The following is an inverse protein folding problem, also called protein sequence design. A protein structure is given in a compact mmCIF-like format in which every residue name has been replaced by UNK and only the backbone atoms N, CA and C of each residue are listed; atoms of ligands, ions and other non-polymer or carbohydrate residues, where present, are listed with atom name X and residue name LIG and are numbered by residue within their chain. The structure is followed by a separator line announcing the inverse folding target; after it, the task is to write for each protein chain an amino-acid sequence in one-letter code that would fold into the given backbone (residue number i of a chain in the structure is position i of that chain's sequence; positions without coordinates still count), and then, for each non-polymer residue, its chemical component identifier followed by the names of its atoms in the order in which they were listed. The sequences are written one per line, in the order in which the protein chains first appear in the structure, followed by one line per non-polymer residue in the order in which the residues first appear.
data_IF_543544528924
#
_entry.id   IF_543544528924
#
_cell.length_a   1.000
_cell.length_b   1.000
_cell.length_c   1.000
_cell.angle_alpha   90.00
_cell.angle_beta   90.00
_cell.angle_gamma   90.00
#
_symmetry.space_group_name_H-M   'P 1'
#
loop_
_entity.id
_entity.type
_entity.pdbx_description
1 polymer ?
#
# COMPACT_ATOMS: atom_id res chain seq x y z
N UNK A 1 -17.59 -21.92 -37.83
CA UNK A 1 -15.70 -21.88 -37.77
C UNK A 1 -15.35 -20.49 -38.11
N UNK A 2 -14.95 -19.67 -37.02
CA UNK A 2 -13.91 -20.40 -35.49
C UNK A 2 -15.07 -19.52 -34.24
N UNK A 3 -14.70 -20.38 -33.21
CA UNK A 3 -14.95 -20.10 -31.83
C UNK A 3 -14.12 -19.35 -31.32
N UNK A 4 -13.86 -18.05 -30.42
CA UNK A 4 -12.70 -17.68 -29.88
C UNK A 4 -13.17 -17.19 -28.75
N UNK A 5 -12.78 -17.57 -27.58
CA UNK A 5 -13.59 -17.54 -25.88
C UNK A 5 -12.76 -16.48 -25.86
N UNK A 6 -13.39 -15.07 -25.15
CA UNK A 6 -12.44 -14.09 -24.45
C UNK A 6 -12.36 -14.46 -22.91
N UNK A 7 -11.04 -14.64 -22.97
CA UNK A 7 -10.56 -15.32 -21.74
C UNK A 7 -10.18 -14.30 -20.91
N UNK A 8 -11.56 -13.70 -20.13
CA UNK A 8 -11.46 -12.58 -18.79
C UNK A 8 -10.16 -12.95 -17.96
N UNK A 9 -9.13 -12.08 -18.01
CA UNK A 9 -8.11 -12.13 -16.85
C UNK A 9 -8.59 -11.22 -16.08
N UNK A 10 -9.28 -12.19 -15.03
CA UNK A 10 -9.19 -11.24 -13.83
C UNK A 10 -8.23 -11.83 -13.13
N UNK A 11 -7.59 -10.80 -12.45
CA UNK A 11 -5.96 -10.87 -11.99
C UNK A 11 -7.00 -11.18 -10.04
N UNK A 12 -6.87 -12.26 -9.79
CA UNK A 12 -6.99 -12.87 -8.24
C UNK A 12 -5.87 -11.84 -7.65
N UNK A 13 -7.12 -11.31 -6.14
CA UNK A 13 -5.94 -11.07 -5.20
C UNK A 13 -5.09 -12.15 -4.79
N UNK A 14 -3.44 -11.87 -4.56
CA UNK A 14 -2.27 -12.92 -5.04
C UNK A 14 -2.86 -14.32 -4.61
N UNK A 15 -2.33 -15.25 -5.24
CA UNK A 15 -2.38 -16.35 -4.40
C UNK A 15 -1.30 -16.30 -4.02
N UNK A 16 -1.93 -17.72 -2.60
CA UNK A 16 -0.52 -18.21 -1.90
C UNK A 16 -0.01 -19.76 -2.59
N UNK A 17 0.92 -20.41 -2.50
CA UNK A 17 1.30 -21.30 -3.31
C UNK A 17 1.94 -20.74 -4.55
N UNK A 18 2.01 -19.86 -5.24
CA UNK A 18 2.85 -19.29 -6.48
C UNK A 18 4.38 -19.90 -6.28
N UNK A 19 5.13 -20.54 -7.01
CA UNK A 19 6.56 -20.63 -6.85
C UNK A 19 6.93 -19.47 -7.53
N UNK A 20 7.87 -18.56 -6.86
CA UNK A 20 8.79 -17.79 -7.21
C UNK A 20 9.70 -17.95 -8.21
N UNK A 21 9.95 -17.54 -9.50
CA UNK A 21 10.80 -17.36 -10.53
C UNK A 21 12.16 -18.12 -10.12
N UNK A 22 12.87 -18.85 -10.40
CA UNK A 22 14.32 -19.90 -10.00
C UNK A 22 15.53 -18.74 -10.18
N UNK A 23 15.23 -17.29 -9.97
CA UNK A 23 16.37 -16.61 -9.82
C UNK A 23 16.10 -15.83 -8.58
N UNK A 24 15.49 -15.65 -7.58
CA UNK A 24 15.32 -14.69 -6.56
C UNK A 24 16.54 -14.36 -6.09
N UNK A 25 17.10 -13.23 -5.70
CA UNK A 25 18.35 -12.62 -5.26
C UNK A 25 17.71 -11.05 -3.85
N UNK A 26 18.39 -10.81 -3.46
CA UNK A 26 17.88 -9.38 -2.28
C UNK A 26 19.63 -9.15 -1.75
N UNK A 27 19.31 -7.83 -2.68
CA UNK A 27 20.49 -6.92 -2.57
C UNK A 27 21.04 -6.02 -3.19
N UNK A 28 21.58 -4.88 -3.22
CA UNK A 28 21.95 -3.74 -4.03
C UNK A 28 23.49 -3.90 -4.19
N UNK A 29 23.95 -5.00 -4.05
CA UNK A 29 25.12 -5.36 -4.63
C UNK A 29 25.80 -6.52 -4.87
N UNK A 30 24.59 -7.50 -5.41
CA UNK A 30 24.82 -8.84 -5.70
C UNK A 30 23.66 -9.97 -5.44
N UNK A 31 23.55 -10.97 -6.43
CA UNK A 31 22.46 -11.58 -5.89
C UNK A 31 22.31 -12.45 -4.30
N UNK A 32 21.84 -11.86 -3.33
CA UNK A 32 21.75 -12.92 -2.17
C UNK A 32 20.45 -13.38 -1.87
N UNK A 33 20.93 -14.97 -2.06
CA UNK A 33 20.13 -15.75 -1.81
C UNK A 33 19.34 -15.83 -0.61
N UNK A 34 17.96 -15.41 0.12
CA UNK A 34 17.86 -15.56 1.26
C UNK A 34 18.11 -16.76 1.86
N UNK A 35 18.07 -18.00 1.50
CA UNK A 35 18.52 -19.17 1.71
C UNK A 35 19.38 -19.81 1.84
N UNK A 36 20.05 -19.01 1.15
CA UNK A 36 21.24 -19.51 1.13
C UNK A 36 22.10 -20.28 2.25
N UNK A 37 21.49 -19.84 3.90
CA UNK A 37 22.34 -20.30 5.05
C UNK A 37 21.08 -21.76 4.82
N UNK A 38 21.89 -22.91 4.81
CA UNK A 38 21.33 -24.36 5.19
C UNK A 38 20.35 -24.87 6.64
N UNK A 39 20.37 -23.94 7.53
CA UNK A 39 19.40 -23.65 8.45
C UNK A 39 18.33 -22.66 8.20
N UNK A 40 18.09 -22.52 6.99
CA UNK A 40 17.18 -21.24 6.80
C UNK A 40 15.68 -22.39 6.80
N UNK A 41 14.96 -22.21 7.52
CA UNK A 41 13.50 -22.80 7.09
C UNK A 41 12.50 -21.80 7.03
N UNK A 42 12.40 -20.39 6.67
CA UNK A 42 11.81 -19.59 6.24
C UNK A 42 12.19 -18.32 6.34
N UNK A 43 12.01 -17.49 5.57
CA UNK A 43 12.03 -16.33 4.74
C UNK A 43 11.19 -15.23 4.68
N UNK A 44 11.17 -14.16 5.94
CA UNK A 44 9.97 -13.30 5.80
C UNK A 44 10.30 -11.75 5.05
N UNK A 45 9.40 -11.73 4.19
CA UNK A 45 10.23 -10.33 3.65
C UNK A 45 8.69 -9.26 4.09
N UNK A 46 9.44 -8.40 4.57
CA UNK A 46 8.27 -7.01 5.02
C UNK A 46 8.59 -6.07 4.34
N UNK A 47 7.46 -5.46 3.39
CA UNK A 47 7.46 -4.54 3.17
C UNK A 47 7.02 -3.33 3.65
N UNK A 48 7.78 -2.05 4.05
CA UNK A 48 8.22 -1.05 4.87
C UNK A 48 8.04 0.14 4.39
N UNK A 49 7.19 1.23 4.81
CA UNK A 49 7.77 2.83 4.70
C UNK A 49 7.97 3.54 6.07
N UNK A 50 9.47 4.11 5.46
CA UNK A 50 10.41 4.85 6.70
C UNK A 50 9.36 5.94 7.01
N UNK A 51 8.35 6.77 5.76
CA UNK A 51 8.02 7.60 6.01
C UNK A 51 6.61 7.50 6.78
N UNK A 52 6.11 6.49 6.32
CA UNK A 52 4.57 5.95 7.36
C UNK A 52 4.57 5.76 8.97
N UNK A 53 3.71 6.10 9.50
CA UNK A 53 3.60 5.94 11.20
C UNK A 53 3.10 4.41 11.13
N UNK A 54 2.44 4.14 10.35
CA UNK A 54 1.80 2.76 10.62
C UNK A 54 2.65 1.61 9.88
N UNK A 55 3.42 1.96 9.57
CA UNK A 55 4.35 0.76 9.03
C UNK A 55 5.78 0.52 9.99
N UNK A 56 6.21 2.09 10.18
CA UNK A 56 7.53 2.02 11.60
C UNK A 56 6.72 1.70 12.52
N UNK A 57 5.11 1.74 12.62
CA UNK A 57 4.94 0.56 14.39
C UNK A 57 5.08 -0.71 14.20
N UNK A 58 5.65 -1.59 13.27
CA UNK A 58 6.06 -2.96 13.00
C UNK A 58 7.46 -2.99 13.06
N UNK A 59 8.47 -1.98 13.20
CA UNK A 59 10.10 -2.19 12.74
C UNK A 59 10.12 -3.29 14.11
N UNK A 60 9.98 -3.01 15.72
CA UNK A 60 10.28 -3.63 16.77
C UNK A 60 9.40 -5.06 16.94
N UNK A 61 7.71 -5.67 16.45
CA UNK A 61 7.49 -6.10 16.26
C UNK A 61 7.42 -7.18 15.59
N UNK A 62 8.44 -7.02 14.57
CA UNK A 62 9.27 -7.67 13.37
C UNK A 62 10.62 -8.19 14.05
N UNK A 63 11.15 -7.25 14.52
CA UNK A 63 12.66 -7.69 15.60
C UNK A 63 12.14 -8.59 16.65
N UNK A 64 11.27 -8.56 17.57
CA UNK A 64 10.70 -9.60 18.53
C UNK A 64 10.08 -11.02 18.00
N UNK A 65 9.66 -10.86 16.64
CA UNK A 65 9.44 -12.17 16.22
C UNK A 65 10.63 -12.98 15.96
N UNK A 66 11.55 -12.42 14.99
CA UNK A 66 13.14 -12.91 14.70
C UNK A 66 13.89 -12.94 16.22
N UNK A 67 13.57 -12.40 17.14
CA UNK A 67 14.42 -12.91 18.25
C UNK A 67 13.36 -14.37 18.75
N UNK A 68 12.17 -14.30 19.22
CA UNK A 68 11.08 -15.15 19.38
C UNK A 68 11.52 -17.10 18.73
N UNK A 69 12.03 -16.72 17.00
CA UNK A 69 11.82 -17.58 15.91
C UNK A 69 12.86 -18.03 15.31
N UNK A 70 14.09 -17.04 15.57
CA UNK A 70 15.25 -17.08 14.94
C UNK A 70 15.64 -18.37 14.91
N UNK A 71 16.27 -18.78 16.00
CA UNK A 71 16.55 -19.89 16.79
C UNK A 71 16.13 -21.37 15.82
N UNK A 72 14.56 -21.23 15.12
CA UNK A 72 13.85 -21.98 14.54
C UNK A 72 14.12 -21.86 13.02
N UNK A 73 15.55 -20.81 12.50
CA UNK A 73 15.63 -20.73 11.12
C UNK A 73 14.40 -19.83 10.38
N UNK A 74 14.33 -18.32 11.59
CA UNK A 74 13.33 -17.79 10.74
C UNK A 74 14.41 -16.52 10.41
N UNK A 75 14.10 -15.44 8.97
CA UNK A 75 15.39 -14.78 9.12
C UNK A 75 14.29 -13.86 8.70
N UNK A 76 14.34 -12.46 8.64
CA UNK A 76 13.26 -11.19 8.31
C UNK A 76 14.09 -10.55 7.78
N UNK A 77 13.78 -9.83 6.29
CA UNK A 77 14.44 -8.83 5.69
C UNK A 77 12.92 -7.67 5.54
N UNK A 78 13.91 -6.45 5.91
CA UNK A 78 12.59 -5.26 5.51
C UNK A 78 13.23 -4.70 4.48
N UNK A 79 12.27 -4.32 3.03
CA UNK A 79 12.25 -4.02 1.67
C UNK A 79 11.14 -2.87 2.23
N UNK A 80 12.36 -1.16 1.77
CA UNK A 80 11.67 -0.34 1.11
C UNK A 80 11.17 0.21 -0.67
N UNK A 81 10.62 0.55 -0.61
CA UNK A 81 9.82 0.19 -1.76
C UNK A 81 10.39 1.78 -2.25
N UNK A 82 11.03 2.02 -3.49
CA UNK A 82 11.11 3.64 -4.09
C UNK A 82 11.98 4.25 -3.31
N UNK A 83 12.88 3.81 -2.73
CA UNK A 83 14.19 4.16 -2.02
C UNK A 83 15.32 3.45 -2.34
N UNK A 84 16.47 4.80 -2.02
CA UNK A 84 17.70 4.52 -2.45
C UNK A 84 18.31 3.90 -0.83
N UNK A 85 19.53 2.89 -0.88
CA UNK A 85 19.96 2.15 0.15
C UNK A 85 20.72 3.41 0.98
N UNK A 86 21.29 4.67 0.88
CA UNK A 86 20.99 5.62 1.15
C UNK A 86 20.25 6.08 2.24
N UNK A 87 18.92 6.42 1.24
CA UNK A 87 18.14 6.85 2.29
C UNK A 87 17.43 6.12 2.89
N UNK A 88 17.91 4.45 3.12
CA UNK A 88 17.16 3.81 3.92
C UNK A 88 18.24 3.72 4.97
N UNK A 89 19.33 3.73 5.34
CA UNK A 89 20.47 4.01 5.94
C UNK A 89 20.37 4.90 6.35
N UNK A 90 20.36 6.30 6.17
CA UNK A 90 20.16 7.19 6.81
C UNK A 90 18.87 7.14 7.58
N UNK A 91 17.65 6.75 7.28
CA UNK A 91 16.35 6.70 7.77
C UNK A 91 16.14 5.63 9.12
N UNK A 92 17.46 4.40 8.95
CA UNK A 92 17.56 3.58 10.26
C UNK A 92 18.75 3.48 11.08
N UNK A 93 19.18 4.56 10.90
CA UNK A 93 21.06 4.96 11.95
C UNK A 93 20.29 4.97 13.01
N UNK A 94 18.91 5.30 13.76
CA UNK A 94 18.28 5.37 15.03
C UNK A 94 18.18 4.33 15.63
N UNK A 95 17.71 3.22 14.52
CA UNK A 95 16.74 1.94 15.28
C UNK A 95 17.04 0.91 15.42
N UNK A 96 17.44 0.10 16.09
CA UNK A 96 17.94 -0.94 16.75
C UNK A 96 17.21 -2.25 16.27
N UNK A 97 17.65 -2.69 14.85
CA UNK A 97 16.90 -4.30 14.55
C UNK A 97 17.92 -5.38 13.97
N UNK A 98 17.57 -6.22 14.34
CA UNK A 98 18.18 -7.83 14.45
C UNK A 98 17.96 -8.38 12.96
N UNK A 99 17.27 -7.65 11.69
CA UNK A 99 17.25 -7.95 10.48
C UNK A 99 18.25 -6.78 9.59
N UNK A 100 18.24 -6.96 8.62
CA UNK A 100 18.88 -6.24 7.43
C UNK A 100 17.33 -5.05 6.89
N UNK A 101 18.06 -3.86 6.62
CA UNK A 101 16.56 -2.96 5.76
C UNK A 101 17.47 -2.83 4.14
N UNK A 102 16.71 -3.29 3.32
CA UNK A 102 17.27 -3.00 1.60
C UNK A 102 16.31 -2.74 1.04
N UNK A 103 17.03 -1.38 0.37
CA UNK A 103 15.92 -0.54 -0.48
C UNK A 103 15.44 -1.24 -1.77
N UNK A 104 14.24 -1.37 -2.51
CA UNK A 104 14.10 -1.52 -4.04
C UNK A 104 13.72 -0.39 -4.53
N UNK A 105 14.48 0.76 -5.13
CA UNK A 105 14.19 1.22 -6.07
C UNK A 105 13.43 1.36 -7.21
N UNK A 106 13.91 0.80 -7.92
CA UNK A 106 13.24 -0.58 -8.78
C UNK A 106 12.29 -0.68 -8.53
N UNK A 107 11.42 -1.18 -7.86
CA UNK A 107 10.25 -2.07 -7.02
C UNK A 107 10.25 -3.22 -7.56
N UNK A 108 11.21 -3.79 -8.03
CA UNK A 108 11.66 -5.28 -8.38
C UNK A 108 11.23 -6.55 -7.45
N UNK A 109 11.57 -5.96 -6.23
CA UNK A 109 11.38 -7.26 -5.16
C UNK A 109 9.96 -7.06 -5.23
N UNK A 110 9.53 -5.96 -5.06
CA UNK A 110 8.08 -5.71 -4.92
C UNK A 110 7.16 -6.18 -5.80
N UNK A 111 7.11 -5.76 -6.83
CA UNK A 111 7.08 -6.89 -8.61
C UNK A 111 6.53 -8.28 -7.92
N UNK A 112 7.98 -8.75 -7.82
CA UNK A 112 7.96 -10.23 -7.84
C UNK A 112 7.26 -10.78 -6.72
N UNK A 113 6.82 -10.26 -5.48
CA UNK A 113 6.18 -10.64 -4.46
C UNK A 113 4.87 -10.04 -4.17
N UNK A 114 4.67 -9.44 -5.46
CA UNK A 114 3.35 -9.13 -5.62
C UNK A 114 2.43 -7.76 -4.55
N UNK A 115 3.58 -7.21 -3.63
CA UNK A 115 3.64 -6.33 -2.85
C UNK A 115 2.97 -5.15 -2.98
N UNK A 116 1.80 -4.76 -2.37
CA UNK A 116 0.76 -3.96 -3.01
C UNK A 116 0.48 -2.54 -1.39
N UNK A 117 1.09 -3.38 -0.38
CA UNK A 117 0.89 -2.12 0.97
C UNK A 117 1.73 -1.82 1.76
N UNK A 118 2.03 -1.00 2.41
CA UNK A 118 3.07 -0.72 3.62
C UNK A 118 2.37 -0.71 4.93
N UNK A 119 2.31 -1.33 5.79
CA UNK A 119 3.08 -2.69 6.10
C UNK A 119 2.70 -3.61 5.40
N UNK A 120 3.25 -4.11 4.43
CA UNK A 120 2.95 -6.13 4.07
C UNK A 120 3.89 -6.95 3.97
N UNK A 121 3.61 -7.96 5.01
CA UNK A 121 4.26 -9.22 4.42
C UNK A 121 4.20 -10.02 4.30
N UNK A 122 5.58 -10.79 3.58
CA UNK A 122 5.47 -12.09 2.97
C UNK A 122 6.21 -13.31 3.11
N UNK A 123 5.60 -14.61 3.38
CA UNK A 123 6.56 -15.50 4.23
C UNK A 123 6.29 -16.63 3.18
N UNK A 124 7.74 -16.79 3.31
CA UNK A 124 8.70 -17.83 1.98
C UNK A 124 9.07 -19.17 2.34
N UNK A 125 8.58 -20.48 1.88
CA UNK A 125 9.19 -21.50 2.50
C UNK A 125 10.84 -21.84 1.21
N UNK A 126 11.86 -22.83 1.78
CA UNK A 126 13.06 -23.36 1.12
C UNK A 126 12.74 -23.45 -0.51
N UNK A 127 11.52 -24.03 -0.73
CA UNK A 127 10.84 -23.80 -2.14
C UNK A 127 10.53 -22.33 -3.15
N UNK A 128 11.23 -21.22 -2.08
CA UNK A 128 10.51 -19.90 -2.14
C UNK A 128 8.87 -20.09 -2.92
N UNK A 129 8.31 -20.91 -2.22
CA UNK A 129 6.55 -20.70 -2.03
C UNK A 129 6.17 -19.46 -1.27
N UNK A 130 5.04 -18.95 -1.56
CA UNK A 130 4.52 -18.09 -0.56
C UNK A 130 3.99 -18.79 0.41
N UNK A 131 4.18 -18.93 1.41
CA UNK A 131 2.97 -20.08 2.86
C UNK A 131 2.09 -18.72 3.31
N UNK A 132 2.54 -17.68 3.31
CA UNK A 132 1.59 -16.86 4.04
C UNK A 132 1.68 -15.37 3.29
N UNK A 133 0.90 -14.09 3.35
CA UNK A 133 1.09 -13.24 2.70
C UNK A 133 -0.20 -12.06 3.43
N UNK A 134 0.11 -10.67 3.33
CA UNK A 134 -1.08 -9.77 4.40
C UNK A 134 -0.21 -9.09 5.28
N UNK A 135 -1.23 -9.09 6.81
CA UNK A 135 -0.88 -8.08 7.41
C UNK A 135 0.04 -8.52 8.78
N UNK A 136 0.83 -8.21 9.48
CA UNK A 136 1.46 -8.70 10.27
C UNK A 136 0.52 -8.77 11.98
N UNK A 137 -0.55 -8.16 12.01
CA UNK A 137 -1.56 -8.22 12.89
C UNK A 137 -2.96 -7.40 13.14
N UNK A 138 -4.03 -7.58 13.83
CA UNK A 138 -4.90 -6.51 13.76
C UNK A 138 -5.17 -5.39 14.83
N UNK A 139 -3.92 -4.26 15.25
CA UNK A 139 -3.22 -3.44 15.66
C UNK A 139 -3.98 -2.23 15.00
N UNK A 140 -4.26 -2.49 13.32
CA UNK A 140 -4.75 -1.57 12.85
C UNK A 140 -6.31 -2.04 12.63
N UNK A 141 -6.95 -0.91 12.78
CA UNK A 141 -8.70 -1.20 12.03
C UNK A 141 -9.05 -1.07 10.75
N UNK A 142 -7.56 0.62 10.22
CA UNK A 142 -7.73 0.80 9.09
C UNK A 142 -6.87 1.90 9.09
N UNK A 143 -6.10 2.60 8.15
CA UNK A 143 -4.70 3.36 7.98
C UNK A 143 -5.14 4.66 8.85
N UNK A 144 -4.10 4.76 10.08
CA UNK A 144 -3.99 5.54 11.18
C UNK A 144 -5.11 5.50 12.10
N UNK A 145 -5.33 4.48 11.85
CA UNK A 145 -6.85 4.42 12.72
C UNK A 145 -6.45 3.20 13.96
N UNK A 146 -5.66 3.36 14.81
CA UNK A 146 -4.81 2.02 15.96
C UNK A 146 -5.99 1.67 16.88
N UNK A 147 -6.26 0.26 16.87
CA UNK A 147 -6.94 -0.40 18.22
C UNK A 147 -6.57 -0.32 19.30
N UNK A 148 -7.15 -0.07 20.79
CA UNK A 148 -6.81 -0.07 21.78
C UNK A 148 -5.89 -1.15 22.32
N UNK A 149 -6.21 -2.66 21.45
CA UNK A 149 -5.08 -3.86 21.95
C UNK A 149 -5.55 -4.43 20.21
N UNK A 150 -4.22 -5.32 20.77
CA UNK A 150 -4.13 -6.20 19.70
C UNK A 150 -4.62 -7.64 20.05
N UNK A 151 -5.45 -7.92 19.43
CA UNK A 151 -6.80 -9.39 19.48
C UNK A 151 -6.31 -10.64 18.38
N UNK A 152 -5.48 -10.16 17.49
CA UNK A 152 -5.00 -11.29 16.37
C UNK A 152 -4.15 -11.13 15.86
N UNK A 153 -2.86 -12.19 16.08
CA UNK A 153 -1.61 -12.25 15.76
C UNK A 153 -1.27 -12.64 14.12
N UNK A 154 -2.45 -11.95 13.07
CA UNK A 154 -2.12 -13.11 11.80
C UNK A 154 -1.14 -14.07 11.46
N UNK A 155 0.51 -13.06 11.74
CA UNK A 155 1.25 -13.76 10.76
C UNK A 155 2.46 -14.34 12.15
N UNK A 156 1.83 -14.03 13.24
CA UNK A 156 2.88 -14.69 14.15
C UNK A 156 2.18 -16.52 14.40
N UNK A 157 0.68 -16.51 14.59
CA UNK A 157 0.08 -17.53 14.19
C UNK A 157 0.10 -18.12 12.65
N UNK A 158 0.08 -17.74 11.80
CA UNK A 158 0.64 -18.90 10.68
C UNK A 158 2.06 -18.85 10.36
N UNK A 159 2.78 -17.87 11.53
CA UNK A 159 4.66 -18.64 11.31
C UNK A 159 4.78 -19.59 12.18
N UNK A 160 4.20 -19.43 13.51
CA UNK A 160 4.47 -20.77 14.65
C UNK A 160 3.54 -22.21 13.39
N UNK A 161 2.18 -22.09 13.03
CA UNK A 161 1.84 -23.51 12.30
C UNK A 161 2.84 -23.85 11.49
N UNK A 162 3.35 -22.86 10.97
CA UNK A 162 4.30 -23.38 9.57
C UNK A 162 5.70 -24.12 9.99
N UNK A 163 6.35 -23.34 11.35
CA UNK A 163 7.46 -24.00 11.91
C UNK A 163 7.37 -24.98 12.88
N UNK A 164 6.38 -25.87 13.19
CA UNK A 164 5.69 -27.06 13.54
C UNK A 164 5.22 -28.03 12.36
N UNK A 165 5.81 -27.36 11.14
CA UNK A 165 4.92 -28.43 10.11
C UNK A 165 3.52 -28.91 10.00
N UNK A 166 2.23 -28.14 10.33
CA UNK A 166 1.39 -27.94 10.68
C UNK A 166 0.96 -27.01 9.11
N UNK A 167 -0.40 -27.40 8.64
CA UNK A 167 -1.15 -26.39 7.57
C UNK A 167 -1.34 -25.20 7.86
N UNK A 168 -0.69 -24.09 7.36
CA UNK A 168 -1.07 -22.96 8.15
C UNK A 168 -2.52 -22.40 7.33
N UNK A 169 -3.49 -22.03 8.55
CA UNK A 169 -4.98 -22.12 8.47
C UNK A 169 -5.35 -20.89 7.75
N UNK A 170 -4.73 -19.98 7.82
CA UNK A 170 -5.15 -18.87 7.47
C UNK A 170 -3.97 -17.87 6.63
N UNK A 171 -3.83 -18.20 5.36
CA UNK A 171 -2.33 -18.16 4.21
C UNK A 171 -2.52 -16.63 3.67
N UNK A 172 -3.73 -15.53 3.70
CA UNK A 172 -3.68 -14.62 3.54
C UNK A 172 -5.14 -13.93 4.05
N UNK A 173 -4.33 -12.68 4.24
CA UNK A 173 -5.03 -11.43 5.28
C UNK A 173 -4.75 -9.76 4.61
N UNK A 174 -5.70 -9.33 4.54
CA UNK A 174 -5.71 -7.76 4.11
C UNK A 174 -4.85 -6.77 4.76
N UNK A 175 -3.73 -6.37 4.28
CA UNK A 175 -2.61 -5.42 4.52
C UNK A 175 -3.48 -3.87 5.19
N UNK A 176 -3.14 -3.56 6.40
CA UNK A 176 -3.57 -2.25 6.33
C UNK A 176 -2.58 -0.86 6.32
N UNK A 177 -2.27 0.12 5.37
CA UNK A 177 -1.53 0.54 5.50
C UNK A 177 -1.38 1.35 4.46
N UNK A 178 0.05 2.33 3.92
CA UNK A 178 -0.22 3.08 2.67
C UNK A 178 0.10 2.40 1.35
N UNK A 179 -0.53 2.34 0.13
CA UNK A 179 -0.19 1.96 -1.28
C UNK A 179 1.26 1.92 -1.40
N UNK A 180 1.70 0.82 -2.02
CA UNK A 180 3.51 0.58 -2.22
C UNK A 180 2.83 1.34 -3.94
N UNK A 181 3.51 2.70 -4.62
CA UNK A 181 3.34 2.77 -5.75
C UNK A 181 4.66 2.80 -6.79
N UNK A 182 5.02 2.70 -7.52
CA UNK A 182 6.11 2.33 -8.43
C UNK A 182 5.88 3.64 -8.71
N UNK A 183 6.30 4.14 -9.39
CA UNK A 183 7.22 5.23 -10.24
C UNK A 183 8.50 4.66 -11.25
N UNK A 184 8.27 4.60 -12.80
CA UNK A 184 7.38 5.58 -13.59
C UNK A 184 6.22 4.94 -14.74
N UNK A 185 6.07 5.99 -14.73
CA UNK A 185 4.38 5.11 -16.07
C UNK A 185 5.24 4.00 -17.07
N UNK A 186 4.38 2.56 -16.87
CA UNK A 186 3.53 2.24 -18.09
C UNK A 186 2.22 3.00 -19.03
N UNK A 187 2.07 2.97 -19.35
CA UNK A 187 0.90 3.33 -20.35
C UNK A 187 -0.11 2.76 -19.94
N UNK A 188 -0.97 3.00 -18.76
CA UNK A 188 -2.41 1.75 -18.94
C UNK A 188 -2.88 1.60 -20.24
N UNK A 189 -3.10 0.37 -20.97
CA UNK A 189 -3.17 0.08 -22.03
C UNK A 189 -4.80 1.05 -21.84
N UNK A 190 -4.93 2.14 -23.08
CA UNK A 190 -6.05 2.77 -23.54
C UNK A 190 -7.31 1.69 -23.57
N UNK A 191 -8.17 1.81 -22.40
CA UNK A 191 -9.29 1.29 -22.58
C UNK A 191 -10.17 2.40 -23.17
N UNK A 192 -11.30 2.71 -24.82
CA UNK A 192 -11.43 3.33 -25.09
C UNK A 192 -12.67 4.51 -24.45
N UNK A 193 -12.75 5.56 -24.94
CA UNK A 193 -13.51 6.26 -24.58
C UNK A 193 -14.13 6.89 -23.52
N UNK A 194 -13.30 7.38 -22.13
CA UNK A 194 -14.06 8.54 -21.46
C UNK A 194 -13.28 9.80 -21.57
N UNK A 195 -13.37 11.11 -21.56
CA UNK A 195 -12.85 12.67 -22.14
C UNK A 195 -11.45 12.65 -20.45
N UNK A 196 -10.64 13.05 -21.11
CA UNK A 196 -9.31 13.37 -20.13
C UNK A 196 -9.72 13.95 -19.17
N UNK A 197 -9.76 13.48 -18.17
CA UNK A 197 -9.76 13.99 -16.75
C UNK A 197 -8.77 14.58 -16.87
N UNK A 198 -9.05 16.38 -16.46
CA UNK A 198 -7.36 17.05 -15.80
C UNK A 198 -7.49 17.85 -14.72
N UNK A 199 -6.51 17.96 -13.70
CA UNK A 199 -6.52 18.71 -12.60
C UNK A 199 -6.76 20.34 -12.96
N UNK A 200 -6.37 21.08 -13.81
CA UNK A 200 -6.78 22.36 -13.97
C UNK A 200 -7.91 22.43 -14.20
N UNK A 201 -8.79 21.82 -15.69
CA UNK A 201 -9.99 21.89 -15.72
C UNK A 201 -10.81 21.35 -14.81
N UNK A 202 -10.51 20.42 -14.76
CA UNK A 202 -12.11 19.89 -14.11
C UNK A 202 -11.96 19.87 -12.72
N UNK A 203 -10.71 19.21 -12.04
CA UNK A 203 -10.70 18.90 -10.64
C UNK A 203 -10.40 20.26 -9.97
N UNK A 204 -9.86 21.12 -10.32
CA UNK A 204 -9.75 22.40 -9.56
C UNK A 204 -11.10 23.16 -8.99
N UNK A 205 -11.35 23.48 -10.14
CA UNK A 205 -12.96 23.99 -9.76
C UNK A 205 -13.77 23.53 -8.72
N UNK A 206 -13.96 22.12 -9.11
CA UNK A 206 -14.44 21.01 -7.98
C UNK A 206 -14.04 21.21 -6.40
N UNK A 207 -12.63 21.40 -6.57
CA UNK A 207 -11.81 21.78 -4.85
C UNK A 207 -11.81 23.09 -4.50
N UNK A 208 -11.99 24.05 -5.43
CA UNK A 208 -12.17 25.58 -4.58
C UNK A 208 -14.17 25.53 -4.47
N UNK A 209 -14.59 25.14 -5.17
CA UNK A 209 -15.92 25.10 -4.80
C UNK A 209 -16.24 24.51 -3.71
N UNK A 210 -15.82 23.58 -3.30
CA UNK A 210 -16.25 22.41 -2.08
C UNK A 210 -15.51 22.09 -0.93
N UNK A 211 -13.60 22.18 -0.90
CA UNK A 211 -12.51 21.89 -0.18
C UNK A 211 -11.61 22.66 0.38
N UNK A 212 -11.55 23.47 -0.73
CA UNK A 212 -10.00 24.92 -0.20
C UNK A 212 -10.69 25.90 0.67
N UNK A 213 -11.93 26.18 0.97
CA UNK A 213 -12.59 26.83 1.89
C UNK A 213 -11.46 26.42 3.89
N UNK A 214 -11.86 25.39 3.79
CA UNK A 214 -11.34 24.36 4.97
C UNK A 214 -10.00 23.87 4.72
N UNK A 215 -9.58 23.22 4.06
CA UNK A 215 -8.37 22.71 3.14
C UNK A 215 -7.51 23.76 2.76
N UNK A 216 -7.11 24.88 3.31
CA UNK A 216 -6.36 26.18 3.03
C UNK A 216 -5.44 26.30 4.46
N UNK A 217 -4.14 26.81 4.01
CA UNK A 217 -3.49 26.90 5.46
C UNK A 217 -4.37 28.00 6.32
N UNK A 218 -4.19 27.58 7.55
CA UNK A 218 -4.68 28.58 8.80
C UNK A 218 -6.29 27.88 8.99
N UNK A 219 -6.87 26.95 8.02
CA UNK A 219 -8.36 27.19 7.96
C UNK A 219 -8.68 25.35 8.88
N UNK A 220 -10.10 25.05 9.30
CA UNK A 220 -10.52 23.76 9.29
C UNK A 220 -9.82 22.45 9.26
N UNK A 221 -9.57 21.83 7.70
CA UNK A 221 -8.69 21.31 6.88
C UNK A 221 -6.64 20.86 7.69
N UNK A 222 -6.91 19.78 7.78
CA UNK A 222 -5.46 19.44 7.95
C UNK A 222 -4.26 19.50 7.29
N UNK A 223 -5.23 19.78 6.35
CA UNK A 223 -3.80 19.86 5.17
C UNK A 223 -4.49 21.02 3.90
N UNK A 224 -3.71 21.59 3.11
CA UNK A 224 -3.61 22.15 2.41
C UNK A 224 -4.28 21.35 0.87
N UNK A 225 -4.93 21.94 -0.03
CA UNK A 225 -5.46 21.31 -1.20
C UNK A 225 -5.91 22.68 -2.47
N UNK A 226 -4.69 23.63 -1.89
CA UNK A 226 -4.66 24.96 -2.84
C UNK A 226 -4.01 24.83 -4.24
N UNK A 227 -2.68 23.58 -4.27
CA UNK A 227 -1.46 23.24 -5.12
C UNK A 227 -2.04 22.53 -5.50
N UNK A 228 -2.28 21.79 -7.31
CA UNK A 228 -1.79 20.73 -7.99
C UNK A 228 -0.76 19.88 -7.36
N UNK A 229 0.33 19.91 -6.74
CA UNK A 229 1.04 19.16 -5.87
C UNK A 229 0.68 18.97 -4.55
N UNK A 230 -0.16 20.02 -3.75
CA UNK A 230 -0.99 19.39 -2.86
C UNK A 230 -2.19 18.38 -3.10
N UNK A 231 -2.75 18.83 -3.87
CA UNK A 231 -3.83 17.79 -4.68
C UNK A 231 -3.48 16.58 -4.70
N UNK A 232 -2.03 16.26 -5.63
CA UNK A 232 -1.80 15.12 -6.59
C UNK A 232 -1.41 14.40 -4.65
N UNK A 233 -0.80 14.79 -3.75
CA UNK A 233 -0.43 14.44 -2.73
C UNK A 233 -1.69 13.30 -1.94
N UNK A 234 -3.02 14.14 -2.10
CA UNK A 234 -4.16 13.47 -1.38
C UNK A 234 -4.91 12.91 -2.29
N UNK A 235 -4.51 12.80 -3.62
CA UNK A 235 -5.62 12.27 -4.49
C UNK A 235 -6.61 11.36 -4.77
N UNK A 236 -5.80 9.97 -3.33
CA UNK A 236 -6.61 8.78 -3.45
C UNK A 236 -7.44 9.19 -1.98
N UNK A 237 -7.19 9.67 -1.23
CA UNK A 237 -7.72 10.15 0.09
C UNK A 237 -9.06 10.90 -0.40
N UNK A 238 -8.58 11.89 -1.40
CA UNK A 238 -9.98 12.87 -2.19
C UNK A 238 -10.84 12.14 -2.75
N UNK A 239 -10.38 11.09 -3.74
CA UNK A 239 -11.60 10.02 -4.50
C UNK A 239 -12.25 9.19 -3.21
N UNK A 240 -12.09 8.35 -2.31
CA UNK A 240 -12.25 7.55 -1.33
C UNK A 240 -12.93 8.40 -0.35
N UNK A 241 -12.48 9.80 0.23
CA UNK A 241 -14.05 10.17 1.35
C UNK A 241 -14.67 10.93 0.60
N UNK A 242 -14.25 11.02 -1.07
CA UNK A 242 -16.10 11.70 -1.74
C UNK A 242 -16.82 10.58 -2.32
N UNK A 243 -16.41 9.53 -2.51
CA UNK A 243 -17.42 8.39 -2.98
C UNK A 243 -17.85 7.92 -2.08
N UNK A 244 -17.89 7.73 -0.83
CA UNK A 244 -17.81 7.28 0.47
C UNK A 244 -18.95 8.24 1.56
N UNK A 245 -18.78 9.26 1.30
CA UNK A 245 -19.73 10.65 1.24
C UNK A 245 -19.44 11.44 2.92
N UNK A 246 -17.80 10.70 3.09
CA UNK A 246 -17.36 11.26 4.75
C UNK A 246 -16.82 12.92 3.83
N UNK A 247 -16.32 13.28 2.76
CA UNK A 247 -16.17 14.52 2.83
C UNK A 247 -16.88 15.25 1.69
N UNK A 248 -17.18 16.49 1.70
CA UNK A 248 -17.29 17.01 2.90
C UNK A 248 -17.85 17.05 3.47
N UNK A 249 -17.53 16.98 5.19
CA UNK A 249 -18.25 16.42 6.21
C UNK A 249 -19.45 17.50 6.70
N UNK A 250 -20.89 16.52 6.45
CA UNK A 250 -21.69 16.84 6.59
C UNK A 250 -22.71 16.39 7.61
N UNK A 251 -23.68 17.02 8.61
CA UNK A 251 -24.08 16.66 9.69
C UNK A 251 -25.82 16.28 10.03
N UNK A 252 -26.55 17.16 9.26
CA UNK A 252 -27.44 16.70 8.76
C UNK A 252 -28.41 16.12 8.16
N UNK A 253 -28.47 14.38 8.60
CA UNK A 253 -29.67 13.26 7.60
C UNK A 253 -31.10 13.53 7.66
N UNK A 254 -31.26 14.22 6.44
CA UNK A 254 -33.21 14.35 6.49
C UNK A 254 -33.23 15.82 5.62
N UNK A 255 -33.85 15.19 4.28
CA UNK A 255 -35.24 16.01 3.25
C UNK A 255 -35.28 17.35 2.69
N UNK A 256 -34.14 18.19 2.74
CA UNK A 256 -34.30 19.66 2.88
C UNK A 256 -33.00 19.75 1.96
N UNK A 257 -33.02 20.76 1.34
CA UNK A 257 -31.72 21.57 0.64
C UNK A 257 -31.46 22.77 1.49
N UNK A 258 -30.12 22.63 2.54
CA UNK A 258 -29.64 23.54 3.06
C UNK A 258 -29.12 24.67 2.55
N UNK A 259 -28.90 25.70 2.91
CA UNK A 259 -28.25 26.53 2.78
C UNK A 259 -26.66 26.41 3.00
N UNK A 260 -25.59 26.86 1.98
CA UNK A 260 -24.37 27.24 2.11
C UNK A 260 -24.07 24.76 2.49
N UNK A 261 -25.08 24.57 1.30
CA UNK A 261 -24.24 22.83 1.14
C UNK A 261 -23.43 23.08 0.50
N UNK A 262 -22.16 21.80 0.77
CA UNK A 262 -21.05 21.68 -0.30
C UNK A 262 -21.09 20.26 -0.39
N UNK A 263 -21.93 19.37 -0.02
CA UNK A 263 -22.13 18.37 -0.90
C UNK A 263 -21.66 17.91 -2.42
N UNK A 264 -20.71 17.11 -2.70
CA UNK A 264 -20.68 17.02 -3.85
C UNK A 264 -22.06 16.47 -5.01
N UNK A 265 -22.00 16.68 -6.47
CA UNK A 265 -22.65 15.91 -7.03
C UNK A 265 -22.09 14.81 -7.34
N UNK A 266 -23.15 13.86 -7.96
CA UNK A 266 -22.54 12.48 -8.19
C UNK A 266 -21.92 12.96 -9.45
N UNK A 267 -21.55 13.82 -10.34
CA UNK A 267 -21.16 14.24 -11.55
C UNK A 267 -19.72 14.87 -11.26
N UNK A 268 -19.58 15.66 -10.05
CA UNK A 268 -18.19 15.95 -9.16
C UNK A 268 -17.34 14.82 -8.51
N UNK A 269 -18.20 13.76 -7.93
CA UNK A 269 -17.33 13.00 -7.49
C UNK A 269 -16.93 12.28 -8.58
N UNK A 270 -17.94 11.98 -9.51
CA UNK A 270 -16.74 11.10 -10.60
C UNK A 270 -15.60 12.10 -11.03
N UNK A 271 -16.23 13.21 -11.04
CA UNK A 271 -14.63 13.74 -11.85
C UNK A 271 -13.64 13.59 -10.91
N UNK A 272 -13.60 13.45 -9.72
CA UNK A 272 -12.83 13.53 -9.03
C UNK A 272 -12.05 11.86 -8.83
N UNK A 273 -12.96 11.18 -8.90
CA UNK A 273 -12.62 9.37 -9.18
C UNK A 273 -11.99 9.05 -10.42
N UNK A 274 -12.53 9.89 -11.52
CA UNK A 274 -11.48 9.53 -12.96
C UNK A 274 -10.33 10.70 -12.88
N UNK A 275 -10.49 11.55 -12.51
CA UNK A 275 -8.62 12.10 -12.37
C UNK A 275 -8.29 11.20 -11.60
N UNK A 276 -8.27 10.90 -10.71
CA UNK A 276 -7.33 9.57 -9.75
C UNK A 276 -7.14 8.38 -10.72
N UNK A 277 -7.89 7.57 -11.36
CA UNK A 277 -8.23 6.19 -12.20
C UNK A 277 -7.00 6.80 -13.56
N UNK A 278 -7.62 8.18 -13.73
CA UNK A 278 -6.94 8.16 -15.13
C UNK A 278 -5.41 8.95 -15.16
N UNK A 279 -4.82 8.87 -13.68
CA UNK A 279 -3.20 8.61 -13.81
C UNK A 279 -3.04 10.41 -13.32
N UNK A 280 -4.27 10.92 -12.72
CA UNK A 280 -4.08 12.30 -11.66
C UNK A 280 -3.23 13.59 -12.80
N UNK A 281 -3.18 13.58 -14.28
CA UNK A 281 -2.69 14.40 -14.80
C UNK A 281 -3.20 15.70 -14.50
N UNK A 282 -2.43 16.49 -14.40
CA UNK A 282 -1.90 17.88 -14.12
C UNK A 282 -3.39 19.03 -15.34
N UNK A 283 -2.68 18.95 -16.67
CA UNK A 283 -3.21 19.29 -17.49
C UNK A 283 -2.52 20.77 -17.75
N UNK A 284 -3.21 21.85 -18.37
CA UNK A 284 -2.83 23.01 -18.54
C UNK A 284 -3.36 24.03 -17.57
N UNK A 285 -2.68 24.90 -16.59
CA UNK A 285 -2.87 25.86 -15.99
C UNK A 285 -3.54 27.17 -16.92
N UNK A 286 -3.66 27.27 -17.81
CA UNK A 286 -4.09 28.40 -18.96
C UNK A 286 -5.34 28.16 -19.42
N UNK A 287 -5.88 26.42 -19.29
CA UNK A 287 -6.88 26.19 -19.69
C UNK A 287 -8.35 26.40 -18.93
#
# INVERSE_FOLDING_TARGET
MFTGWIAAYFFPAGTTGAAIPGDFALGAGGPLDPFARPDTTAVLVAFLSLDCPVARDYLEPLDRLLTDHGGKGLRVIGVVPGKSQAEVDQATKGFRMGYPMMADPDFLITGILEATTTPEVVLLNPGKEVVYRGRVDNKYAARLKPRASVSRHDLREALTEFLEGKPVTVKVTTPIGCLIRPLPSVPAQEEPSAAKVTFYRDVLPVLQRHCQECHRPGEAGPFSLITYKDALQWADDIRDFTVSGRMPPWKPTGGVKLLHDRRLGSMEVKVLADWVSQGKKAGDPLE
#
